data_IF_770612492770
#
_entry.id   IF_770612492770
#
_cell.length_a   1.000
_cell.length_b   1.000
_cell.length_c   1.000
_cell.angle_alpha   90.00
_cell.angle_beta   90.00
_cell.angle_gamma   90.00
#
_symmetry.space_group_name_H-M   'P 1'
#
loop_
_entity.id
_entity.type
_entity.pdbx_description
1 polymer ?
#
# COMPACT_ATOMS: atom_id res chain seq x y z
N UNK A 1 16.89 10.99 -3.26
CA UNK A 1 15.72 9.69 -3.01
C UNK A 1 17.28 8.73 -3.27
N UNK A 2 17.50 7.60 -3.14
CA UNK A 2 18.66 6.32 -3.00
C UNK A 2 18.71 6.24 -4.57
N UNK A 3 20.28 6.21 -5.09
CA UNK A 3 20.46 5.93 -6.54
C UNK A 3 19.75 4.83 -7.43
N UNK A 4 19.77 3.47 -6.77
CA UNK A 4 19.52 2.04 -6.80
C UNK A 4 17.67 2.19 -7.07
N UNK A 5 17.32 2.95 -6.15
CA UNK A 5 15.68 3.10 -5.97
C UNK A 5 15.05 4.42 -7.11
N UNK A 6 15.80 5.15 -7.07
CA UNK A 6 15.75 5.66 -8.88
C UNK A 6 15.91 4.89 -10.02
N UNK A 7 16.74 4.10 -10.36
CA UNK A 7 16.82 3.05 -11.29
C UNK A 7 15.68 2.54 -11.95
N UNK A 8 15.38 1.97 -10.73
CA UNK A 8 14.24 0.87 -10.76
C UNK A 8 12.87 1.28 -10.81
N UNK A 9 12.91 2.35 -10.59
CA UNK A 9 11.59 3.58 -10.90
C UNK A 9 11.55 4.28 -11.99
N UNK A 10 12.70 4.11 -12.71
CA UNK A 10 12.98 4.66 -14.30
C UNK A 10 12.49 3.26 -14.96
N UNK A 11 12.90 2.25 -14.52
CA UNK A 11 12.73 1.35 -15.17
C UNK A 11 11.30 1.16 -15.43
N UNK A 12 10.52 1.25 -14.16
CA UNK A 12 8.70 1.20 -14.51
C UNK A 12 8.11 2.47 -15.41
N UNK A 13 8.76 3.37 -15.79
CA UNK A 13 8.84 4.81 -16.28
C UNK A 13 8.17 5.63 -15.70
N UNK A 14 8.05 5.28 -14.01
CA UNK A 14 8.20 6.71 -13.62
C UNK A 14 9.15 7.92 -13.04
N UNK A 15 8.79 8.92 -12.88
CA UNK A 15 9.76 9.96 -12.61
C UNK A 15 9.89 9.82 -11.22
N UNK A 16 11.01 10.07 -10.78
CA UNK A 16 11.79 10.38 -9.47
C UNK A 16 11.76 11.98 -9.04
N UNK A 17 11.87 12.53 -9.47
CA UNK A 17 12.08 14.14 -9.92
C UNK A 17 11.25 15.23 -8.81
N UNK A 18 11.85 15.24 -6.90
CA UNK A 18 11.14 15.80 -6.25
C UNK A 18 10.65 15.08 -5.35
N UNK A 19 11.25 14.27 -5.28
CA UNK A 19 10.99 13.41 -4.12
C UNK A 19 12.14 13.67 -3.04
N UNK A 20 11.47 14.05 -1.82
CA UNK A 20 12.13 14.14 -0.43
C UNK A 20 11.48 13.62 0.88
N UNK A 21 12.53 12.82 1.45
CA UNK A 21 11.60 12.07 2.27
C UNK A 21 12.00 13.28 3.46
N UNK A 22 10.48 12.75 4.03
CA UNK A 22 10.27 13.29 5.35
C UNK A 22 9.85 12.77 6.73
N UNK A 23 9.91 12.70 7.96
CA UNK A 23 9.38 12.36 8.80
C UNK A 23 7.76 12.22 9.06
N UNK A 24 7.01 11.30 9.34
CA UNK A 24 6.14 10.97 9.92
C UNK A 24 5.80 11.70 11.13
N UNK A 25 4.77 12.62 10.66
CA UNK A 25 4.52 13.39 12.17
C UNK A 25 2.74 13.10 12.18
N UNK A 26 2.22 13.18 13.50
CA UNK A 26 1.02 13.00 13.59
C UNK A 26 -0.48 13.44 13.21
N UNK A 27 -0.13 14.51 12.17
CA UNK A 27 -0.97 15.27 11.55
C UNK A 27 -0.94 14.22 10.06
N UNK A 28 -0.22 13.99 9.62
CA UNK A 28 -0.06 12.96 8.53
C UNK A 28 -0.92 11.83 8.42
N UNK A 29 -0.88 11.23 9.39
CA UNK A 29 -1.66 10.15 10.40
C UNK A 29 -3.35 10.30 10.22
N UNK A 30 -3.01 11.50 10.96
CA UNK A 30 -4.64 11.97 11.21
C UNK A 30 -5.46 12.42 10.01
N UNK A 31 -4.85 12.74 8.87
CA UNK A 31 -5.31 13.08 7.88
C UNK A 31 -5.00 12.34 6.84
N UNK A 32 -4.78 10.96 6.86
CA UNK A 32 -4.84 9.84 5.93
C UNK A 32 -6.28 9.06 5.95
N UNK A 33 -6.53 8.67 4.69
CA UNK A 33 -7.55 8.03 4.55
C UNK A 33 -7.45 6.04 4.48
N UNK A 34 -5.71 6.33 3.91
CA UNK A 34 -5.64 4.74 4.34
C UNK A 34 -3.97 5.40 4.11
N UNK A 35 -3.22 4.42 5.39
CA UNK A 35 -1.58 4.16 5.33
C UNK A 35 -1.08 3.20 5.12
N UNK A 36 -0.54 3.05 3.96
CA UNK A 36 0.25 1.65 4.02
C UNK A 36 2.11 1.47 4.21
N UNK A 37 2.67 0.39 5.09
CA UNK A 37 3.90 0.44 5.32
C UNK A 37 4.53 -0.50 4.90
N UNK A 38 5.52 -0.74 4.91
CA UNK A 38 6.37 -1.70 4.17
C UNK A 38 6.32 -2.77 4.88
N UNK A 39 6.69 -3.08 6.61
CA UNK A 39 6.55 -3.62 7.43
C UNK A 39 5.41 -3.62 8.60
N UNK A 40 5.27 -4.95 9.73
CA UNK A 40 4.53 -4.83 10.86
C UNK A 40 4.87 -3.91 11.91
N UNK A 41 6.39 -3.59 11.96
CA UNK A 41 6.56 -2.67 13.14
C UNK A 41 6.27 -1.56 12.59
N UNK A 42 6.80 -1.09 11.44
CA UNK A 42 5.97 0.32 10.79
C UNK A 42 4.91 0.45 10.78
N UNK A 43 4.19 -0.07 10.72
CA UNK A 43 2.31 -0.60 11.40
C UNK A 43 2.12 -0.28 12.58
N UNK A 44 3.17 -1.23 13.46
CA UNK A 44 2.98 -0.71 15.19
C UNK A 44 2.96 1.16 15.35
N UNK A 45 3.96 1.03 14.99
CA UNK A 45 4.43 2.76 15.11
C UNK A 45 3.40 3.52 14.68
N UNK A 46 2.99 3.34 13.45
CA UNK A 46 2.21 4.52 12.74
C UNK A 46 0.21 4.32 13.95
N UNK A 47 0.49 3.05 14.00
CA UNK A 47 -0.77 2.66 15.27
C UNK A 47 -0.81 3.20 16.96
N UNK A 48 0.51 3.55 17.49
CA UNK A 48 0.54 4.19 18.05
C UNK A 48 0.74 5.63 18.29
N UNK A 49 0.58 6.44 16.74
CA UNK A 49 0.74 7.71 16.87
C UNK A 49 -0.69 8.49 16.55
N UNK A 50 -1.66 7.07 16.95
CA UNK A 50 -3.31 7.81 17.10
C UNK A 50 -4.26 6.41 17.14
N UNK A 51 -5.57 6.74 17.92
CA UNK A 51 -6.66 6.61 18.19
C UNK A 51 -7.44 5.24 16.64
N UNK A 52 -7.66 6.15 16.25
CA UNK A 52 -8.25 5.80 14.99
C UNK A 52 -7.34 5.43 13.34
N UNK A 53 -6.10 5.18 13.38
CA UNK A 53 -4.87 4.87 12.80
C UNK A 53 -5.23 3.09 12.61
N UNK A 54 -5.77 2.43 13.48
CA UNK A 54 -5.90 1.24 13.35
C UNK A 54 -6.82 0.20 12.65
N UNK A 55 -7.94 1.46 12.06
CA UNK A 55 -8.36 0.81 10.92
C UNK A 55 -7.99 1.21 9.78
N UNK A 56 -6.99 2.30 9.34
CA UNK A 56 -7.22 2.62 8.36
C UNK A 56 -5.19 2.35 7.78
N UNK A 57 -4.88 1.75 8.74
CA UNK A 57 -3.21 1.55 9.07
C UNK A 57 -2.89 -0.20 8.72
N UNK A 58 -2.30 -0.78 7.59
CA UNK A 58 -2.22 -1.52 7.02
C UNK A 58 -1.02 -1.92 6.27
N UNK A 59 -0.08 -3.07 6.62
CA UNK A 59 0.94 -3.37 5.18
C UNK A 59 0.55 -3.31 3.73
N UNK A 60 1.45 -3.00 3.51
CA UNK A 60 1.52 -2.79 1.68
C UNK A 60 0.69 -4.25 1.29
N UNK A 61 1.15 -5.51 1.34
CA UNK A 61 0.71 -6.85 1.20
C UNK A 61 -0.31 -7.78 2.20
N UNK A 62 -0.34 -6.48 2.82
CA UNK A 62 -1.55 -6.75 3.61
C UNK A 62 -2.98 -6.52 3.53
N UNK A 63 -2.80 -5.38 3.08
CA UNK A 63 -4.08 -4.58 2.17
C UNK A 63 -4.54 -5.47 1.00
N UNK A 64 -3.14 -5.21 0.38
CA UNK A 64 -3.46 -6.12 -1.05
C UNK A 64 -4.36 -7.91 -0.77
N UNK A 65 -3.84 -8.33 -0.14
CA UNK A 65 -4.10 -9.54 0.41
C UNK A 65 -6.11 -9.09 0.52
N UNK A 66 -6.22 -8.66 1.19
CA UNK A 66 -7.49 -8.13 1.97
C UNK A 66 -8.28 -7.54 0.77
N UNK A 67 -7.83 -6.63 -0.30
CA UNK A 67 -8.20 -6.32 -1.26
C UNK A 67 -8.87 -7.67 -2.75
N UNK A 68 -8.06 -8.59 -2.58
CA UNK A 68 -8.16 -9.79 -3.57
C UNK A 68 -9.47 -10.32 -2.78
N UNK A 69 -10.08 -10.26 -1.73
CA UNK A 69 -11.39 -10.91 -0.96
C UNK A 69 -12.57 -10.15 -1.39
N UNK A 70 -12.27 -8.67 -2.10
CA UNK A 70 -13.68 -8.01 -1.52
C UNK A 70 -13.91 -7.94 -3.17
N UNK A 71 -15.38 -7.86 -3.33
CA UNK A 71 -15.74 -8.17 -4.71
C UNK A 71 -16.49 -6.60 -5.10
N UNK A 72 -15.63 -6.27 -6.42
CA UNK A 72 -15.49 -4.85 -6.80
C UNK A 72 -17.10 -4.05 -7.04
N UNK A 73 -18.08 -5.23 -7.09
CA UNK A 73 -19.16 -4.73 -7.43
C UNK A 73 -20.04 -4.12 -6.09
N UNK A 74 -19.23 -4.17 -5.22
CA UNK A 74 -19.62 -3.80 -3.58
C UNK A 74 -19.64 -2.43 -3.34
N UNK A 75 -18.05 -1.39 -3.86
CA UNK A 75 -17.90 -0.29 -4.45
C UNK A 75 -18.63 0.36 -4.60
N UNK A 76 -18.70 1.57 -4.57
CA UNK A 76 -19.37 2.68 -5.31
C UNK A 76 -18.73 2.85 -6.81
N UNK A 77 -19.22 2.83 -7.89
CA UNK A 77 -18.88 3.16 -9.38
C UNK A 77 -17.67 4.45 -9.18
N UNK A 78 -16.51 4.62 -9.51
CA UNK A 78 -15.83 5.55 -9.68
C UNK A 78 -15.61 6.64 -10.11
N UNK A 79 -16.93 6.42 -11.35
CA UNK A 79 -17.55 7.53 -12.42
C UNK A 79 -18.49 8.46 -11.99
N UNK A 80 -19.51 7.80 -11.14
CA UNK A 80 -20.43 8.31 -10.34
C UNK A 80 -20.09 9.23 -8.67
N UNK A 81 -19.53 8.35 -8.26
CA UNK A 81 -18.73 8.93 -6.56
C UNK A 81 -17.78 9.32 -6.78
N UNK A 82 -16.80 8.77 -7.25
CA UNK A 82 -15.54 9.03 -7.25
C UNK A 82 -14.53 7.89 -6.99
N UNK A 83 -13.27 8.20 -7.39
CA UNK A 83 -12.26 7.29 -6.89
C UNK A 83 -11.84 7.59 -5.28
N UNK A 84 -12.31 8.52 -4.47
CA UNK A 84 -12.42 9.25 -3.32
C UNK A 84 -12.79 8.17 -2.20
N UNK A 85 -14.31 8.61 -2.69
CA UNK A 85 -15.34 7.45 -1.60
C UNK A 85 -14.75 6.46 -1.97
N UNK A 86 -14.62 5.64 -3.14
CA UNK A 86 -14.32 4.39 -3.78
C UNK A 86 -13.40 3.80 -2.77
N UNK A 87 -11.85 4.63 -2.77
CA UNK A 87 -11.24 4.29 -1.77
C UNK A 87 -11.15 4.25 -0.10
N UNK A 88 -12.23 5.15 0.40
CA UNK A 88 -12.94 5.09 1.67
C UNK A 88 -13.64 3.08 1.80
N UNK A 89 -14.76 3.36 0.88
CA UNK A 89 -15.25 2.23 1.23
C UNK A 89 -14.27 0.83 1.07
N UNK A 90 -12.94 0.80 -0.01
CA UNK A 90 -12.29 0.20 0.10
C UNK A 90 -11.93 -0.56 1.55
N UNK A 91 -10.87 0.86 2.13
CA UNK A 91 -10.48 0.68 3.27
C UNK A 91 -11.24 0.12 4.52
N UNK A 92 -12.38 0.77 4.86
CA UNK A 92 -13.56 -0.08 5.30
C UNK A 92 -13.92 -1.58 4.94
N UNK A 93 -14.04 -1.89 3.67
CA UNK A 93 -13.80 -3.36 3.74
C UNK A 93 -13.14 -4.17 4.26
N UNK A 94 -11.78 -4.11 3.83
CA UNK A 94 -10.57 -4.01 4.32
C UNK A 94 -10.27 -4.69 5.31
N UNK A 95 -10.66 -3.47 6.07
CA UNK A 95 -10.67 -2.90 7.96
C UNK A 95 -11.60 -4.35 8.45
N UNK A 96 -12.65 -4.23 8.13
CA UNK A 96 -13.54 -5.31 8.49
C UNK A 96 -13.43 -7.32 8.11
N UNK A 97 -12.51 -7.38 6.96
CA UNK A 97 -12.04 -8.63 6.54
C UNK A 97 -10.85 -8.83 8.03
N UNK A 98 -10.47 -7.79 8.21
CA UNK A 98 -8.66 -7.87 8.95
C UNK A 98 -9.51 -8.95 10.73
N UNK A 99 -8.77 -10.41 10.16
CA UNK A 99 -8.85 -11.06 11.54
C UNK A 99 -10.07 -12.35 10.89
N UNK A 100 -10.28 -12.31 10.11
CA UNK A 100 -10.87 -13.70 9.08
C UNK A 100 -10.01 -14.32 7.90
N UNK A 101 -8.96 -13.09 7.37
CA UNK A 101 -7.79 -13.45 6.40
C UNK A 101 -6.83 -13.48 7.44
N UNK A 102 -6.30 -14.67 7.62
CA UNK A 102 -5.08 -14.54 8.23
C UNK A 102 -3.76 -14.50 7.26
N UNK A 103 -2.67 -14.61 7.01
CA UNK A 103 -1.08 -14.71 6.41
C UNK A 103 -0.79 -15.71 6.98
N UNK A 104 -0.48 -16.47 5.92
CA UNK A 104 0.22 -17.43 5.82
C UNK A 104 1.38 -17.44 7.00
N UNK A 105 1.64 -16.90 7.12
CA UNK A 105 3.11 -16.16 8.07
C UNK A 105 3.17 -14.33 8.30
N UNK A 106 4.00 -14.75 9.37
CA UNK A 106 4.21 -13.15 9.57
C UNK A 106 4.86 -12.25 8.62
N UNK A 107 5.53 -12.46 8.32
CA UNK A 107 6.49 -12.05 7.35
C UNK A 107 5.77 -12.42 6.01
N UNK A 108 4.98 -13.02 5.30
CA UNK A 108 4.20 -12.65 4.51
C UNK A 108 3.72 -11.62 3.63
N UNK A 109 3.00 -10.56 4.65
CA UNK A 109 2.59 -9.37 4.44
C UNK A 109 3.79 -8.12 4.89
N UNK A 110 5.10 -8.79 5.30
CA UNK A 110 6.04 -7.91 4.42
C UNK A 110 6.59 -7.26 3.31
N UNK A 111 7.39 -6.63 3.31
CA UNK A 111 8.04 -5.88 2.12
C UNK A 111 9.78 -5.71 2.65
N UNK A 112 10.52 -6.73 2.79
CA UNK A 112 12.08 -6.29 2.55
C UNK A 112 12.54 -4.85 2.70
N UNK A 113 13.54 -4.38 3.39
CA UNK A 113 14.47 -2.85 3.44
C UNK A 113 15.78 -3.28 2.19
N UNK A 114 15.75 -2.84 1.05
CA UNK A 114 16.89 -3.13 0.20
C UNK A 114 18.04 -1.76 0.56
N UNK A 115 18.23 -1.45 1.76
CA UNK A 115 19.27 -0.27 2.07
C UNK A 115 20.15 -1.23 2.13
N UNK A 116 21.18 -0.58 1.27
CA UNK A 116 22.59 -1.22 1.43
C UNK A 116 22.63 -2.21 0.54
N UNK A 117 21.91 -2.87 0.07
CA UNK A 117 21.96 -4.19 -0.95
C UNK A 117 22.38 -3.93 -2.36
N UNK A 118 22.53 -4.86 -3.06
CA UNK A 118 22.77 -4.36 -4.94
C UNK A 118 21.66 -4.35 -5.15
N UNK A 119 21.99 -3.54 -6.57
CA UNK A 119 20.42 -3.51 -7.42
C UNK A 119 19.71 -4.52 -7.67
N UNK A 120 20.49 -5.44 -7.75
CA UNK A 120 19.62 -6.83 -8.05
C UNK A 120 18.53 -7.11 -7.16
N UNK A 121 18.68 -6.62 -5.93
CA UNK A 121 17.81 -6.88 -4.52
C UNK A 121 16.70 -5.56 -4.67
N UNK A 122 16.87 -4.34 -5.20
CA UNK A 122 16.10 -3.19 -5.32
C UNK A 122 15.18 -3.50 -6.62
N UNK A 123 15.47 -4.12 -7.80
CA UNK A 123 14.75 -4.72 -8.80
C UNK A 123 13.77 -6.12 -8.24
N UNK A 124 14.02 -6.69 -7.10
CA UNK A 124 13.13 -7.52 -6.78
C UNK A 124 11.88 -6.46 -5.67
N UNK A 125 12.61 -6.29 -4.68
CA UNK A 125 11.42 -5.39 -4.29
C UNK A 125 10.85 -4.34 -4.85
N UNK A 126 11.18 -4.04 -6.24
CA UNK A 126 10.74 -3.44 -6.80
C UNK A 126 9.26 -3.78 -7.55
N UNK A 127 9.64 -5.08 -7.90
CA UNK A 127 8.84 -6.38 -8.59
C UNK A 127 7.88 -6.38 -7.70
N UNK A 128 8.01 -6.57 -6.67
CA UNK A 128 7.42 -7.37 -5.59
C UNK A 128 6.37 -6.01 -4.95
N UNK A 129 6.64 -4.92 -5.27
CA UNK A 129 5.61 -3.62 -4.84
C UNK A 129 4.69 -3.24 -5.82
N UNK A 130 5.50 -3.46 -6.98
CA UNK A 130 4.16 -3.63 -8.28
C UNK A 130 3.69 -4.58 -8.38
N UNK A 131 3.67 -6.00 -8.27
CA UNK A 131 2.88 -6.75 -8.15
C UNK A 131 1.60 -6.68 -7.58
N UNK A 132 2.31 -6.27 -6.25
CA UNK A 132 1.47 -6.10 -5.06
C UNK A 132 0.01 -5.16 -5.36
N UNK A 133 1.09 -4.18 -5.84
CA UNK A 133 -0.34 -3.01 -5.88
C UNK A 133 -0.98 -3.29 -7.01
N UNK A 134 -1.51 -4.15 -8.25
CA UNK A 134 -1.97 -4.28 -9.11
C UNK A 134 -3.67 -4.59 -8.66
N UNK A 135 -4.07 -5.45 -7.58
CA UNK A 135 -5.21 -5.35 -7.45
C UNK A 135 -5.43 -4.20 -6.67
N UNK A 136 -4.76 -3.65 -6.09
CA UNK A 136 -5.76 -2.37 -5.30
C UNK A 136 -6.10 -1.15 -6.23
N UNK A 137 -4.93 -1.05 -6.81
CA UNK A 137 -5.02 0.20 -8.06
C UNK A 137 -6.23 -0.37 -9.15
N UNK A 138 -6.82 -1.69 -9.52
CA UNK A 138 -7.85 -1.89 -9.85
C UNK A 138 -8.87 -1.75 -9.38
N UNK A 139 -8.94 -2.12 -8.02
CA UNK A 139 -10.17 -1.74 -7.38
C UNK A 139 -10.43 -0.55 -6.85
N UNK A 140 -9.68 0.28 -7.14
CA UNK A 140 -9.51 2.29 -6.75
C UNK A 140 -10.05 2.71 -8.37
N UNK A 141 -9.42 2.27 -9.12
CA UNK A 141 -9.99 2.84 -10.46
C UNK A 141 -10.98 2.10 -11.22
N UNK A 142 -10.95 0.85 -11.19
CA UNK A 142 -11.94 0.24 -11.63
C UNK A 142 -11.17 -0.28 -13.74
N UNK A 143 -10.25 -0.11 -13.58
CA UNK A 143 -9.25 -0.03 -14.70
C UNK A 143 -8.24 -1.19 -14.79
N UNK A 144 -8.22 -2.59 -15.26
CA UNK A 144 -7.42 -3.46 -15.28
C UNK A 144 -5.93 -2.98 -15.17
N UNK A 145 -4.89 -3.16 -14.43
CA UNK A 145 -3.56 -3.37 -15.20
C UNK A 145 -3.25 -4.11 -15.94
N UNK A 146 -2.29 -3.11 -16.97
CA UNK A 146 -1.89 -3.97 -18.17
C UNK A 146 -0.43 -4.03 -18.20
N UNK A 147 0.32 -5.10 -17.79
CA UNK A 147 2.24 -5.47 -17.39
C UNK A 147 2.15 -5.97 -19.00
#
# INVERSE_FOLDING_TARGET
MEANAEIVLADFGADATGFVGRELLDEHVIRADLVLTATRDHRAQVISMGHSAGLRTFTLKEFTRLVRAIDPATLPDPRDEGVVERARALVRAAAALRGWLLAPTAEADEVYDPYGAPITFFRSVGDEINQALDPVVTALTGVQTTH
#
